data_IF_672179966840
#
_entry.id   IF_672179966840
#
_cell.length_a   1.000
_cell.length_b   1.000
_cell.length_c   1.000
_cell.angle_alpha   90.00
_cell.angle_beta   90.00
_cell.angle_gamma   90.00
#
_symmetry.space_group_name_H-M   'P 1'
#
loop_
_entity.id
_entity.type
_entity.pdbx_description
1 polymer ?
#
# COMPACT_ATOMS: atom_id res chain seq x y z
N UNK A 1 12.47 9.33 5.68
CA UNK A 1 12.84 8.44 7.00
C UNK A 1 13.67 6.68 5.94
N UNK A 2 15.39 6.87 6.52
CA UNK A 2 15.91 5.83 5.89
C UNK A 2 16.39 5.22 6.96
N UNK A 3 16.13 3.79 6.86
CA UNK A 3 16.25 2.80 8.32
C UNK A 3 17.86 2.95 8.34
N UNK A 4 18.34 2.84 9.55
CA UNK A 4 19.52 3.08 10.22
C UNK A 4 20.01 1.31 9.52
N UNK A 5 19.73 0.53 9.87
CA UNK A 5 20.14 -1.02 9.86
C UNK A 5 20.05 -1.15 8.26
N UNK A 6 21.18 -1.71 7.57
CA UNK A 6 21.18 -2.35 6.27
C UNK A 6 20.25 -3.43 5.74
N UNK A 7 20.01 -4.01 6.76
CA UNK A 7 18.85 -5.14 6.11
C UNK A 7 17.86 -4.59 6.36
N UNK A 8 17.19 -3.52 6.51
CA UNK A 8 16.25 -3.07 6.73
C UNK A 8 15.92 -2.00 5.61
N UNK A 9 16.95 -1.65 4.58
CA UNK A 9 17.16 -0.38 3.74
C UNK A 9 16.07 -0.99 2.13
N UNK A 10 16.23 -2.47 1.89
CA UNK A 10 14.99 -2.76 0.93
C UNK A 10 14.11 -3.15 1.38
N UNK A 11 13.24 -2.62 2.77
CA UNK A 11 11.99 -3.01 3.00
C UNK A 11 11.32 -2.09 2.29
N UNK A 12 10.89 -2.20 1.35
CA UNK A 12 9.38 -1.70 0.72
C UNK A 12 8.66 -1.15 1.31
N UNK A 13 7.97 -0.29 2.10
CA UNK A 13 7.47 0.92 2.30
C UNK A 13 7.24 2.43 2.22
N UNK A 14 6.02 2.67 2.79
CA UNK A 14 5.60 3.77 2.50
C UNK A 14 6.49 4.83 3.52
N UNK A 15 6.87 5.77 2.43
CA UNK A 15 7.82 6.54 3.10
C UNK A 15 7.31 7.94 3.99
N UNK A 16 5.84 7.82 3.47
CA UNK A 16 4.98 9.08 4.44
C UNK A 16 4.42 8.29 5.39
N UNK A 17 4.23 9.34 6.80
CA UNK A 17 4.01 9.35 8.18
C UNK A 17 2.27 9.29 7.65
N UNK A 18 1.38 8.42 8.30
CA UNK A 18 -0.04 8.54 8.65
C UNK A 18 -0.31 9.66 9.27
N UNK A 19 -2.07 9.96 9.31
CA UNK A 19 -2.05 10.62 10.27
C UNK A 19 -2.54 10.00 11.77
N UNK A 20 -2.80 9.08 11.83
CA UNK A 20 -2.89 8.03 12.72
C UNK A 20 -1.45 7.51 13.44
N UNK A 21 -0.54 7.55 12.97
CA UNK A 21 0.80 7.43 13.36
C UNK A 21 1.12 8.42 13.91
N UNK A 22 1.39 9.69 13.14
CA UNK A 22 0.89 11.18 13.92
C UNK A 22 -0.19 11.78 15.32
N UNK A 23 -1.57 10.93 15.26
CA UNK A 23 -1.98 11.05 16.44
C UNK A 23 -1.70 10.35 17.56
N UNK A 24 -1.77 8.89 17.29
CA UNK A 24 -0.81 8.30 18.22
C UNK A 24 -0.06 8.28 18.73
N UNK A 25 1.64 9.00 18.21
CA UNK A 25 2.12 9.43 19.03
C UNK A 25 2.34 10.60 19.60
N UNK A 26 1.09 11.44 19.52
CA UNK A 26 0.98 12.78 20.38
C UNK A 26 0.40 12.21 21.22
N UNK A 27 -1.03 10.90 21.48
CA UNK A 27 -1.75 10.61 22.42
C UNK A 27 -0.50 9.69 23.67
N UNK A 28 0.33 9.14 22.81
CA UNK A 28 0.97 8.36 23.40
C UNK A 28 2.13 9.66 24.47
N UNK A 29 2.67 10.33 24.18
CA UNK A 29 3.74 11.25 24.68
C UNK A 29 2.80 12.62 25.17
N UNK A 30 1.54 12.31 25.84
CA UNK A 30 0.59 13.37 26.38
C UNK A 30 0.14 14.76 25.69
N UNK A 31 0.76 15.22 24.56
CA UNK A 31 1.04 15.75 23.57
C UNK A 31 -0.67 16.57 23.19
N UNK A 32 -1.25 15.61 23.17
CA UNK A 32 -2.87 16.20 23.00
C UNK A 32 -3.44 16.98 23.63
N UNK A 33 -2.51 16.64 25.32
CA UNK A 33 -3.07 17.13 26.97
C UNK A 33 -2.83 19.11 26.66
N UNK A 34 -1.66 19.26 26.22
CA UNK A 34 -1.23 20.65 25.98
C UNK A 34 -2.00 21.50 25.48
N UNK A 35 -2.85 21.68 24.70
CA UNK A 35 -3.95 22.28 23.94
C UNK A 35 -5.33 22.17 25.25
N UNK A 36 -5.93 23.05 25.50
CA UNK A 36 -6.95 23.01 26.07
C UNK A 36 -8.34 23.01 25.19
N UNK A 37 -9.28 22.13 25.95
CA UNK A 37 -10.12 21.61 24.60
C UNK A 37 -10.98 23.35 24.60
N UNK A 38 -11.25 24.08 26.11
CA UNK A 38 -12.35 25.33 25.52
C UNK A 38 -11.95 26.23 24.68
N UNK A 39 -10.61 26.79 24.52
CA UNK A 39 -9.51 27.83 24.50
C UNK A 39 -9.00 27.31 22.79
N UNK A 40 -8.97 26.21 22.52
CA UNK A 40 -8.22 25.29 21.13
C UNK A 40 -8.94 25.77 20.17
N UNK A 41 -8.59 25.81 19.04
CA UNK A 41 -8.93 25.60 17.68
C UNK A 41 -10.46 24.58 17.38
N UNK A 42 -11.19 24.61 17.10
CA UNK A 42 -12.16 23.19 17.08
C UNK A 42 -12.37 23.00 15.39
N UNK A 43 -11.45 21.84 15.26
CA UNK A 43 -10.87 21.19 14.34
C UNK A 43 -11.95 20.39 13.78
N UNK A 44 -11.83 20.35 12.52
CA UNK A 44 -13.24 19.63 11.66
C UNK A 44 -12.71 18.43 10.84
N UNK A 45 -13.52 17.81 10.65
CA UNK A 45 -12.82 16.60 9.26
C UNK A 45 -11.71 15.61 10.48
N UNK A 46 -12.06 15.12 11.82
CA UNK A 46 -11.42 14.64 12.54
C UNK A 46 -9.88 15.04 12.68
N UNK A 47 -9.38 16.41 12.05
CA UNK A 47 -8.35 16.68 12.55
C UNK A 47 -7.98 17.30 14.39
N UNK A 48 -6.62 17.52 14.86
CA UNK A 48 -6.89 17.70 16.18
C UNK A 48 -5.97 19.24 16.36
N UNK A 49 -6.00 19.87 17.58
CA UNK A 49 -4.88 21.30 17.36
C UNK A 49 -3.58 20.71 17.37
N UNK A 50 -2.47 21.46 17.02
CA UNK A 50 -1.69 21.33 17.00
C UNK A 50 -0.90 21.88 17.79
N UNK A 51 -0.12 20.53 18.83
CA UNK A 51 0.20 21.00 20.22
C UNK A 51 1.81 21.63 20.58
N UNK A 52 2.11 22.56 19.70
CA UNK A 52 2.53 23.35 19.42
C UNK A 52 2.00 24.97 19.26
N UNK A 53 0.91 25.02 18.79
CA UNK A 53 0.23 26.18 18.14
C UNK A 53 -1.49 25.46 18.62
N UNK A 54 -2.23 25.48 19.23
CA UNK A 54 -3.27 25.26 19.83
C UNK A 54 -4.47 25.87 18.85
N UNK A 55 -4.52 27.41 18.42
CA UNK A 55 -4.90 27.81 17.61
C UNK A 55 -5.10 27.29 15.62
N UNK A 56 -4.36 26.60 15.59
CA UNK A 56 -4.19 25.59 14.40
C UNK A 56 -4.15 24.41 14.94
N UNK A 57 -4.91 23.57 13.57
CA UNK A 57 -4.91 22.17 13.29
C UNK A 57 -4.23 21.20 12.67
N UNK A 58 -3.91 20.21 13.26
CA UNK A 58 -2.81 19.05 11.86
C UNK A 58 -4.12 18.20 11.74
N UNK A 59 -4.26 18.39 10.57
CA UNK A 59 -5.37 18.23 9.54
C UNK A 59 -4.71 16.51 8.47
N UNK A 60 -5.79 15.68 8.85
CA UNK A 60 -5.87 14.33 8.13
C UNK A 60 -5.37 15.09 6.76
N UNK A 61 -4.89 14.09 5.70
CA UNK A 61 -4.73 14.25 4.58
C UNK A 61 -5.98 14.58 3.12
N UNK A 62 -6.08 15.47 3.04
CA UNK A 62 -6.85 15.73 1.61
C UNK A 62 -7.59 16.97 2.27
N UNK A 63 -7.08 17.49 3.26
CA UNK A 63 -8.02 18.58 3.77
C UNK A 63 -6.93 19.54 4.69
N UNK A 64 -7.06 20.88 5.21
CA UNK A 64 -6.09 22.08 5.11
C UNK A 64 -7.42 23.06 5.86
N UNK A 65 -6.33 24.02 5.97
CA UNK A 65 -6.79 26.04 6.22
C UNK A 65 -6.92 25.34 7.66
N UNK A 66 -6.87 26.37 8.37
CA UNK A 66 -6.35 26.13 10.36
C UNK A 66 -7.57 25.75 10.95
N UNK A 67 -8.25 24.75 10.40
CA UNK A 67 -9.75 24.08 10.86
C UNK A 67 -10.08 22.72 10.63
N UNK A 68 -8.98 22.50 9.20
CA UNK A 68 -9.16 21.47 8.59
C UNK A 68 -10.63 21.49 8.02
N UNK A 69 -11.28 22.68 7.40
CA UNK A 69 -12.27 22.59 6.97
C UNK A 69 -12.40 22.81 5.50
N UNK A 70 -11.25 22.80 4.87
CA UNK A 70 -11.43 22.99 3.29
C UNK A 70 -10.55 21.50 2.74
N UNK A 71 -10.94 20.90 1.14
CA UNK A 71 -11.26 20.12 0.88
C UNK A 71 -9.38 20.85 0.14
N UNK A 72 -8.58 21.19 0.28
CA UNK A 72 -7.19 21.72 -0.05
C UNK A 72 -6.20 20.83 1.01
N UNK A 73 -5.48 20.10 0.23
CA UNK A 73 -4.60 19.64 1.64
C UNK A 73 -3.33 20.56 1.99
N UNK A 74 -2.29 20.05 2.58
CA UNK A 74 -1.38 20.44 3.02
C UNK A 74 0.05 20.13 2.17
N UNK A 75 0.74 20.99 1.24
CA UNK A 75 1.45 20.57 0.45
C UNK A 75 0.76 20.62 -0.65
N UNK A 76 -0.48 21.25 -1.39
CA UNK A 76 -1.49 20.69 -2.45
C UNK A 76 -1.24 22.61 -3.62
N UNK A 77 -0.29 21.68 -4.56
CA UNK A 77 0.04 23.44 -5.41
C UNK A 77 -1.11 23.92 -5.66
N UNK A 78 -0.64 25.27 -6.04
CA UNK A 78 -1.85 26.20 -6.78
C UNK A 78 -2.67 25.30 -8.06
N UNK A 79 -4.14 25.09 -8.03
CA UNK A 79 -4.72 25.28 -9.16
C UNK A 79 -4.91 23.19 -9.18
N UNK A 80 -4.57 22.74 -8.58
CA UNK A 80 -4.80 20.86 -8.38
C UNK A 80 -5.54 20.63 -7.36
N UNK A 81 -6.43 19.71 -7.46
CA UNK A 81 -7.45 19.54 -6.89
C UNK A 81 -8.74 19.44 -6.76
N UNK A 82 -9.94 19.44 -7.07
CA UNK A 82 -11.30 19.25 -7.13
C UNK A 82 -12.09 17.83 -6.48
N UNK A 83 -13.48 18.96 -6.49
CA UNK A 83 -14.48 17.95 -6.27
C UNK A 83 -15.39 17.24 -7.73
N UNK A 84 -15.63 16.41 -7.79
CA UNK A 84 -15.86 15.57 -9.47
C UNK A 84 -17.01 14.55 -8.47
N UNK A 85 -18.13 14.73 -9.71
CA UNK A 85 -18.91 13.32 -9.66
C UNK A 85 -18.82 13.20 -10.29
N UNK A 86 -18.90 11.54 -10.08
CA UNK A 86 -18.72 9.79 -11.19
C UNK A 86 -20.06 10.20 -11.76
N UNK A 87 -19.59 9.56 -13.30
CA UNK A 87 -20.93 9.89 -14.31
C UNK A 87 -20.98 8.18 -14.64
N UNK A 88 -21.51 7.69 -15.24
CA UNK A 88 -22.02 6.21 -15.41
C UNK A 88 -21.08 6.02 -16.81
N UNK A 89 -20.59 7.10 -17.71
CA UNK A 89 -19.18 6.56 -18.66
C UNK A 89 -18.26 6.90 -18.07
N UNK A 90 -16.74 6.28 -18.49
CA UNK A 90 -15.92 6.37 -18.47
C UNK A 90 -15.15 7.54 -18.77
N UNK A 91 -14.39 8.49 -17.47
CA UNK A 91 -14.06 9.85 -17.89
C UNK A 91 -12.50 10.07 -17.42
N UNK A 92 -11.38 10.25 -18.32
CA UNK A 92 -10.27 10.45 -18.07
C UNK A 92 -9.81 11.63 -17.49
N UNK A 93 -9.10 10.98 -15.77
CA UNK A 93 -8.60 12.65 -15.74
C UNK A 93 -7.30 12.92 -15.66
N UNK A 94 -6.68 13.55 -15.63
CA UNK A 94 -4.90 13.72 -16.52
C UNK A 94 -5.01 14.83 -15.37
N UNK A 95 -3.37 15.04 -14.84
CA UNK A 95 -3.18 15.99 -13.68
C UNK A 95 -1.78 15.67 -13.81
N UNK A 96 -1.07 17.00 -13.36
CA UNK A 96 0.41 16.70 -13.39
C UNK A 96 0.66 17.28 -12.17
N UNK A 97 1.72 16.58 -11.07
CA UNK A 97 2.05 16.97 -10.14
C UNK A 97 4.07 16.54 -10.16
N UNK A 98 4.41 17.71 -9.37
CA UNK A 98 6.00 17.98 -9.30
C UNK A 98 6.45 18.51 -10.50
N UNK A 99 7.86 19.23 -9.86
CA UNK A 99 8.71 19.52 -11.54
C UNK A 99 10.06 18.89 -12.02
N UNK A 100 10.42 18.79 -12.64
CA UNK A 100 11.71 18.53 -12.93
C UNK A 100 12.55 19.37 -12.52
N UNK A 101 12.68 20.39 -12.03
CA UNK A 101 13.38 21.25 -11.94
C UNK A 101 13.86 20.77 -10.04
N UNK A 102 13.09 20.04 -9.60
CA UNK A 102 13.46 19.46 -8.28
C UNK A 102 14.86 18.42 -8.32
N UNK A 103 15.12 17.86 -9.20
CA UNK A 103 16.51 17.06 -9.46
C UNK A 103 16.25 15.42 -8.69
N UNK A 104 16.67 15.35 -8.21
CA UNK A 104 17.15 14.07 -7.42
C UNK A 104 17.52 13.93 -6.08
N UNK A 105 17.23 15.73 -5.57
CA UNK A 105 17.38 15.44 -4.40
C UNK A 105 16.63 14.61 -2.53
N UNK A 106 16.93 14.03 -2.20
CA UNK A 106 15.70 13.84 -1.47
C UNK A 106 15.03 14.75 -0.62
N UNK A 107 13.72 14.76 -0.37
CA UNK A 107 12.52 15.11 0.21
C UNK A 107 12.24 14.81 1.41
N UNK A 108 11.80 15.81 2.40
CA UNK A 108 10.95 15.00 3.10
C UNK A 108 9.58 15.07 3.16
N UNK A 109 8.92 15.57 2.09
CA UNK A 109 7.66 16.17 1.80
C UNK A 109 7.42 15.86 0.14
N UNK A 110 6.71 15.69 -0.31
CA UNK A 110 5.95 15.09 -1.43
C UNK A 110 5.02 16.48 -1.72
N UNK A 111 4.69 16.97 -2.95
CA UNK A 111 3.61 17.60 -3.22
C UNK A 111 2.45 16.52 -3.25
N UNK A 112 1.00 17.02 -3.48
CA UNK A 112 0.14 16.02 -3.02
C UNK A 112 -1.11 16.72 -3.58
N UNK A 113 -2.32 16.41 -4.82
CA UNK A 113 -3.01 16.96 -5.13
C UNK A 113 -4.65 15.47 -4.79
N UNK A 114 -5.16 16.26 -4.59
CA UNK A 114 -6.41 15.54 -3.81
C UNK A 114 -7.71 15.94 -4.49
N UNK A 115 -8.08 14.42 -5.02
CA UNK A 115 -9.48 14.76 -5.73
C UNK A 115 -10.90 13.71 -5.22
N UNK A 116 -11.78 14.82 -4.64
CA UNK A 116 -12.63 13.77 -4.27
C UNK A 116 -14.10 13.15 -5.03
N UNK A 117 -13.92 12.71 -5.48
CA UNK A 117 -14.73 11.79 -6.19
C UNK A 117 -15.88 11.53 -5.94
N UNK A 118 -16.88 11.70 -6.22
CA UNK A 118 -18.68 10.93 -5.42
C UNK A 118 -19.29 10.12 -6.06
N UNK A 119 -19.64 9.11 -5.82
CA UNK A 119 -20.66 8.12 -6.72
C UNK A 119 -22.17 9.15 -6.63
N UNK A 120 -22.34 8.39 -7.69
CA UNK A 120 -24.24 8.21 -7.51
C UNK A 120 -24.61 7.97 -6.37
N UNK A 121 -25.87 7.88 -6.05
CA UNK A 121 -26.78 7.10 -5.08
C UNK A 121 -26.64 5.81 -5.40
N UNK A 122 -26.33 4.88 -4.09
CA UNK A 122 -26.37 3.35 -4.39
C UNK A 122 -25.31 2.59 -5.92
N UNK A 123 -24.44 4.02 -6.15
CA UNK A 123 -23.32 3.39 -6.87
C UNK A 123 -21.80 2.99 -6.38
N UNK A 124 -20.95 2.88 -6.86
CA UNK A 124 -19.53 2.60 -6.86
C UNK A 124 -18.91 3.03 -7.70
N UNK A 125 -17.78 4.01 -7.50
CA UNK A 125 -16.40 4.46 -8.33
C UNK A 125 -15.37 3.38 -8.98
N UNK A 126 -15.24 2.94 -10.24
CA UNK A 126 -14.60 2.38 -10.81
C UNK A 126 -13.55 3.05 -11.26
N UNK A 127 -11.98 2.92 -10.66
CA UNK A 127 -10.63 3.81 -11.01
C UNK A 127 -9.98 2.74 -11.45
N UNK A 128 -9.84 3.42 -13.15
CA UNK A 128 -8.70 2.43 -13.38
C UNK A 128 -7.20 3.74 -14.05
N UNK A 129 -5.95 2.89 -13.46
CA UNK A 129 -4.92 4.13 -13.23
C UNK A 129 -4.31 3.77 -14.94
N UNK A 130 -4.31 4.89 -16.33
CA UNK A 130 -4.07 4.17 -17.61
C UNK A 130 -2.35 4.72 -17.61
N UNK A 131 -1.54 5.47 -17.47
CA UNK A 131 -0.23 5.90 -16.88
C UNK A 131 0.44 6.96 -16.25
N UNK A 132 1.21 6.85 -16.60
CA UNK A 132 2.04 7.56 -15.29
C UNK A 132 3.41 8.00 -16.13
N UNK A 133 3.48 9.82 -15.98
CA UNK A 133 4.37 10.63 -17.26
C UNK A 133 4.66 11.80 -15.91
N UNK A 134 6.18 11.99 -16.49
CA UNK A 134 6.75 11.70 -17.70
C UNK A 134 7.86 9.98 -17.02
N UNK A 135 7.87 9.32 -18.77
CA UNK A 135 8.40 8.03 -18.27
C UNK A 135 9.57 8.25 -17.55
N UNK A 136 9.70 6.60 -16.35
CA UNK A 136 10.60 6.42 -15.81
C UNK A 136 10.55 6.96 -14.40
N UNK A 137 9.38 7.11 -13.98
CA UNK A 137 9.05 7.92 -12.60
C UNK A 137 8.94 6.68 -11.75
N UNK A 138 8.30 6.07 -12.31
CA UNK A 138 8.17 4.27 -11.75
C UNK A 138 9.51 3.72 -11.49
N UNK A 139 10.01 4.24 -10.14
CA UNK A 139 11.59 3.75 -9.97
C UNK A 139 11.49 3.04 -8.53
N UNK A 140 11.91 1.61 -8.08
CA UNK A 140 12.21 1.62 -7.07
C UNK A 140 12.31 2.02 -5.48
N UNK A 141 11.71 2.22 -4.97
CA UNK A 141 11.39 2.66 -3.69
C UNK A 141 10.88 4.01 -3.49
N UNK A 142 10.36 4.15 -4.59
CA UNK A 142 9.01 5.63 -4.88
C UNK A 142 9.22 6.60 -4.86
N UNK A 143 10.40 6.85 -5.29
CA UNK A 143 11.12 8.62 -5.37
C UNK A 143 10.75 9.50 -5.73
N UNK A 144 9.55 9.24 -6.60
CA UNK A 144 9.14 10.10 -7.89
C UNK A 144 7.47 10.62 -7.21
N UNK A 145 6.76 9.18 -7.89
CA UNK A 145 5.28 9.38 -8.01
C UNK A 145 4.73 8.16 -6.49
N UNK A 146 2.91 8.01 -6.64
CA UNK A 146 1.92 6.79 -6.13
C UNK A 146 1.06 7.73 -6.45
N UNK A 147 -0.15 6.83 -6.60
CA UNK A 147 -1.34 7.20 -6.30
C UNK A 147 -2.07 6.44 -4.83
N UNK A 148 -2.62 7.43 -4.06
CA UNK A 148 -3.73 6.91 -2.85
C UNK A 148 -4.50 6.88 -3.14
N UNK A 149 -5.55 6.16 -2.94
CA UNK A 149 -6.85 6.03 -3.14
C UNK A 149 -7.48 5.69 -2.12
N UNK A 150 -8.45 6.72 -0.97
CA UNK A 150 -9.21 6.60 -0.18
C UNK A 150 -10.32 6.14 -0.33
N UNK A 151 -11.02 5.00 0.38
CA UNK A 151 -12.08 4.82 0.26
C UNK A 151 -13.24 4.18 1.37
N UNK A 152 -12.46 4.30 1.97
CA UNK A 152 -13.50 4.11 3.69
C UNK A 152 -13.73 5.26 4.28
N UNK A 153 -14.82 5.06 4.75
CA UNK A 153 -15.71 6.56 5.48
C UNK A 153 -14.44 7.31 6.47
N UNK A 154 -13.81 6.68 7.47
CA UNK A 154 -12.91 7.21 8.09
C UNK A 154 -11.79 7.89 7.09
N UNK A 155 -11.77 9.20 6.54
CA UNK A 155 -10.50 9.90 5.85
C UNK A 155 -9.20 10.17 6.48
N UNK A 156 -9.62 10.14 7.63
CA UNK A 156 -8.08 10.28 8.69
C UNK A 156 -7.06 8.54 8.25
N UNK A 157 -8.26 7.38 8.04
CA UNK A 157 -6.74 6.11 7.67
C UNK A 157 -6.12 6.49 6.13
N UNK A 158 -5.00 5.91 6.45
CA UNK A 158 -4.30 6.09 5.01
C UNK A 158 -4.93 5.23 3.89
N UNK A 159 -5.13 5.47 2.61
CA UNK A 159 -5.38 4.88 1.39
C UNK A 159 -4.80 3.81 1.35
N UNK A 160 -5.19 2.99 -0.17
CA UNK A 160 -4.39 2.14 -1.16
C UNK A 160 -3.48 2.87 -1.70
N UNK A 161 -2.22 3.48 -1.41
CA UNK A 161 -1.42 3.85 -2.01
C UNK A 161 -0.26 2.97 -3.01
N UNK A 162 -0.83 2.86 -3.98
CA UNK A 162 -0.02 2.40 -5.17
C UNK A 162 1.05 3.25 -5.82
N UNK A 163 2.03 1.84 -5.73
CA UNK A 163 3.15 2.56 -7.01
C UNK A 163 3.35 1.57 -7.96
N UNK A 164 4.21 2.18 -8.87
CA UNK A 164 4.67 1.04 -9.91
C UNK A 164 5.95 0.84 -10.04
N UNK A 165 6.34 -0.73 -9.84
CA UNK A 165 7.67 -0.89 -10.23
C UNK A 165 7.90 -1.76 -11.77
N UNK A 166 8.76 -1.73 -11.90
CA UNK A 166 9.28 -1.70 -13.39
C UNK A 166 9.38 -3.58 -13.49
N UNK A 167 8.55 -4.19 -14.24
CA UNK A 167 8.95 -5.44 -14.75
C UNK A 167 9.94 -5.92 -15.34
N UNK A 168 9.64 -5.87 -16.50
CA UNK A 168 10.08 -6.65 -18.14
C UNK A 168 9.32 -5.84 -18.90
N UNK A 169 10.17 -6.10 -20.37
CA UNK A 169 9.12 -5.59 -21.46
C UNK A 169 9.35 -4.02 -21.88
N UNK A 170 8.29 -3.34 -22.37
CA UNK A 170 8.24 -1.76 -22.67
C UNK A 170 7.82 -0.96 -21.78
N UNK A 171 8.93 -0.56 -21.23
CA UNK A 171 8.91 1.16 -19.94
C UNK A 171 7.75 2.00 -20.74
N UNK A 172 7.25 2.09 -21.48
CA UNK A 172 5.69 2.65 -21.89
C UNK A 172 4.66 1.96 -21.47
N UNK A 173 4.40 0.50 -21.61
CA UNK A 173 3.34 0.15 -21.14
C UNK A 173 3.05 -0.32 -20.27
N UNK A 174 2.06 0.67 -19.10
CA UNK A 174 1.76 0.66 -17.50
C UNK A 174 1.05 -1.41 -17.21
N UNK A 175 1.07 -1.87 -18.33
CA UNK A 175 1.16 -3.39 -18.17
C UNK A 175 2.11 -4.38 -17.67
N UNK A 176 3.46 -3.41 -18.24
CA UNK A 176 4.45 -3.82 -18.16
C UNK A 176 5.19 -3.95 -16.55
N UNK A 177 4.67 -3.10 -15.90
CA UNK A 177 4.73 -2.86 -14.39
C UNK A 177 4.18 -3.70 -13.59
N UNK A 178 4.81 -3.92 -12.00
CA UNK A 178 3.85 -4.75 -11.21
C UNK A 178 3.52 -3.10 -10.03
N UNK A 179 2.03 -3.26 -10.18
CA UNK A 179 1.73 -2.58 -9.06
C UNK A 179 1.50 -2.96 -7.87
N UNK A 180 2.26 -2.12 -6.79
CA UNK A 180 2.55 -2.87 -5.33
C UNK A 180 1.55 -1.48 -4.42
N UNK A 181 0.91 -2.43 -3.44
CA UNK A 181 0.28 -1.55 -2.20
C UNK A 181 1.09 -1.23 -1.44
N UNK A 182 1.58 -0.07 -0.61
CA UNK A 182 2.68 0.05 0.30
C UNK A 182 1.62 -0.14 1.50
N UNK A 183 1.83 -0.81 2.48
CA UNK A 183 1.08 -0.81 3.91
C UNK A 183 1.97 0.43 4.61
N UNK A 184 0.85 1.28 5.46
CA UNK A 184 1.27 1.79 6.85
C UNK A 184 2.50 1.34 7.57
N UNK A 185 3.32 1.75 8.45
CA UNK A 185 4.38 1.47 9.81
C UNK A 185 3.44 0.50 10.56
N UNK A 186 2.55 0.87 10.79
CA UNK A 186 1.48 0.73 12.08
C UNK A 186 1.04 -1.42 11.57
N UNK A 187 0.53 -1.17 10.01
CA UNK A 187 0.09 -2.03 9.29
C UNK A 187 1.17 -3.44 9.19
N UNK A 188 2.47 -3.04 8.64
CA UNK A 188 3.55 -3.67 8.63
C UNK A 188 3.82 -4.30 9.97
N UNK A 189 3.61 -3.50 10.72
CA UNK A 189 4.10 -4.44 12.17
C UNK A 189 3.12 -5.07 13.00
N UNK A 190 1.10 -4.67 12.69
CA UNK A 190 0.64 -5.57 12.66
C UNK A 190 0.63 -6.62 12.11
N UNK A 191 0.72 -6.79 10.43
CA UNK A 191 0.81 -8.31 9.64
C UNK A 191 2.19 -9.05 10.21
N UNK A 192 3.36 -8.34 10.33
CA UNK A 192 4.38 -9.14 11.16
C UNK A 192 4.07 -9.68 12.33
N UNK A 193 3.17 -9.11 13.50
CA UNK A 193 3.00 -10.06 14.54
C UNK A 193 1.80 -11.07 14.07
N UNK A 194 1.01 -10.73 12.74
CA UNK A 194 0.12 -12.06 13.02
C UNK A 194 1.24 -13.25 12.12
N UNK A 195 2.05 -12.54 11.13
CA UNK A 195 2.29 -13.74 10.89
C UNK A 195 3.42 -14.55 11.49
N UNK A 196 3.97 -13.76 12.56
CA UNK A 196 4.49 -14.46 13.70
C UNK A 196 4.05 -15.38 14.32
N UNK A 197 2.48 -15.01 14.71
CA UNK A 197 1.70 -16.25 15.35
C UNK A 197 1.00 -17.49 14.44
N UNK A 198 1.06 -17.08 12.98
CA UNK A 198 0.20 -17.91 12.23
C UNK A 198 1.63 -19.11 11.45
N UNK A 199 2.84 -18.66 11.53
CA UNK A 199 3.61 -19.36 10.18
C UNK A 199 3.98 -20.45 10.61
N UNK A 200 4.46 -21.09 12.08
CA UNK A 200 4.17 -22.33 12.38
C UNK A 200 3.05 -22.66 11.95
N UNK A 201 1.72 -22.83 12.11
CA UNK A 201 0.58 -23.40 11.85
C UNK A 201 0.22 -23.78 10.46
N UNK A 202 0.84 -22.88 9.75
CA UNK A 202 1.05 -22.86 8.35
C UNK A 202 1.98 -23.63 7.64
N UNK A 203 3.01 -23.36 8.37
CA UNK A 203 4.70 -24.21 7.62
C UNK A 203 3.95 -25.80 7.82
N UNK A 204 3.35 -26.11 8.75
CA UNK A 204 3.05 -27.83 9.37
C UNK A 204 1.83 -28.10 8.23
N UNK A 205 0.91 -27.17 8.10
CA UNK A 205 -0.07 -27.37 7.03
C UNK A 205 -0.14 -27.67 5.37
N UNK A 206 1.49 -27.29 5.19
CA UNK A 206 1.53 -26.79 3.72
C UNK A 206 2.65 -28.62 3.28
N UNK A 207 1.98 -28.78 2.09
CA UNK A 207 3.06 -29.79 1.71
C UNK A 207 4.71 -29.93 1.37
N UNK A 208 5.30 -30.57 1.66
CA UNK A 208 6.99 -30.17 1.12
C UNK A 208 7.24 -29.84 -0.21
N UNK A 209 6.14 -30.67 -1.18
CA UNK A 209 6.27 -29.65 -2.62
C UNK A 209 6.21 -28.11 -2.61
N UNK A 210 5.55 -27.81 -1.60
CA UNK A 210 5.85 -26.44 -1.59
C UNK A 210 6.74 -25.24 -1.40
N UNK A 211 8.00 -24.92 -1.39
CA UNK A 211 9.04 -24.35 -1.78
C UNK A 211 8.61 -22.34 -1.71
N UNK A 212 7.74 -22.14 -1.60
CA UNK A 212 7.69 -20.54 -2.12
C UNK A 212 7.20 -19.81 -0.45
N UNK A 213 8.18 -19.02 -0.21
CA UNK A 213 7.87 -18.67 1.08
C UNK A 213 7.89 -19.10 2.21
N UNK A 214 8.61 -20.39 2.29
CA UNK A 214 8.97 -20.98 3.11
C UNK A 214 10.15 -20.91 3.97
N UNK A 215 10.41 -21.01 5.06
CA UNK A 215 11.93 -21.13 5.64
C UNK A 215 12.60 -22.37 5.23
N UNK A 216 13.60 -22.45 5.09
CA UNK A 216 14.64 -23.43 4.85
C UNK A 216 14.29 -24.67 3.67
N UNK A 217 13.46 -23.85 2.95
CA UNK A 217 12.83 -24.73 1.59
C UNK A 217 13.59 -23.66 0.39
N UNK A 218 13.97 -24.08 -0.82
CA UNK A 218 14.60 -23.31 -1.62
C UNK A 218 13.95 -24.34 -3.19
N UNK A 219 13.67 -23.67 -4.63
CA UNK A 219 13.44 -24.00 -5.39
C UNK A 219 14.37 -24.85 -5.99
N UNK A 220 16.07 -24.96 -5.59
CA UNK A 220 17.29 -26.00 -5.84
C UNK A 220 16.80 -27.38 -6.29
N UNK A 221 16.00 -27.84 -4.88
CA UNK A 221 15.83 -28.81 -5.10
C UNK A 221 14.67 -29.78 -5.61
N UNK A 222 13.65 -28.98 -6.26
CA UNK A 222 12.83 -29.40 -7.12
C UNK A 222 13.29 -29.09 -8.46
N UNK A 223 14.22 -27.87 -8.81
CA UNK A 223 15.03 -28.16 -9.82
C UNK A 223 15.89 -29.69 -10.27
N UNK A 224 16.71 -29.84 -9.21
CA UNK A 224 17.57 -31.06 -9.25
C UNK A 224 16.85 -32.35 -9.16
N UNK A 225 14.97 -32.52 -8.92
CA UNK A 225 14.11 -32.97 -8.95
C UNK A 225 13.71 -33.39 -10.28
N UNK A 226 12.96 -32.00 -10.88
CA UNK A 226 12.90 -32.60 -12.33
C UNK A 226 14.12 -32.61 -12.66
N UNK A 227 15.07 -32.22 -13.17
CA UNK A 227 16.01 -32.83 -13.78
C UNK A 227 16.62 -33.96 -13.54
N UNK A 228 16.35 -35.21 -12.34
CA UNK A 228 16.96 -36.19 -12.10
C UNK A 228 15.51 -37.07 -13.15
N UNK A 229 14.17 -36.75 -13.25
CA UNK A 229 13.32 -37.07 -13.45
C UNK A 229 13.19 -36.94 -15.00
N UNK A 230 13.90 -36.31 -15.52
CA UNK A 230 14.13 -35.80 -16.71
C UNK A 230 15.29 -36.84 -17.73
N UNK A 231 16.10 -37.03 -16.59
CA UNK A 231 17.07 -37.69 -17.18
C UNK A 231 16.88 -39.67 -16.91
N UNK A 232 16.58 -39.72 -15.64
CA UNK A 232 15.59 -41.44 -15.74
C UNK A 232 14.73 -41.69 -16.51
N UNK A 233 13.78 -40.94 -17.18
CA UNK A 233 13.16 -41.17 -18.44
C UNK A 233 13.63 -41.08 -19.79
N UNK A 234 14.81 -40.30 -20.17
CA UNK A 234 15.71 -40.78 -21.15
C UNK A 234 16.19 -41.77 -21.12
N UNK A 235 16.96 -42.37 -19.87
CA UNK A 235 17.88 -43.62 -20.09
C UNK A 235 16.64 -44.38 -19.72
N UNK A 236 15.67 -45.27 -19.61
CA UNK A 236 14.52 -45.92 -19.69
C UNK A 236 13.88 -45.91 -20.42
N UNK A 237 13.68 -44.99 -21.55
CA UNK A 237 13.00 -44.75 -22.49
C UNK A 237 11.84 -44.45 -22.54
N UNK A 238 10.93 -44.05 -21.32
CA UNK A 238 9.59 -43.95 -20.74
C UNK A 238 9.28 -42.37 -21.40
N UNK A 239 7.95 -42.76 -21.72
CA UNK A 239 7.42 -41.10 -21.95
C UNK A 239 7.24 -40.27 -20.39
N UNK A 240 7.69 -38.42 -20.60
CA UNK A 240 7.45 -38.17 -19.70
C UNK A 240 6.89 -36.97 -20.10
N UNK A 241 5.75 -36.45 -19.15
CA UNK A 241 5.08 -35.19 -19.95
C UNK A 241 5.38 -34.07 -18.39
N UNK A 242 5.53 -33.22 -18.81
CA UNK A 242 5.61 -31.74 -17.98
C UNK A 242 4.51 -30.88 -18.26
N UNK A 243 3.76 -30.28 -17.25
CA UNK A 243 2.99 -29.42 -17.30
C UNK A 243 3.18 -28.25 -16.56
N UNK A 244 3.72 -26.97 -16.61
CA UNK A 244 3.97 -25.70 -16.05
C UNK A 244 3.05 -24.90 -16.20
N UNK A 245 2.38 -24.47 -15.10
CA UNK A 245 0.58 -23.78 -14.93
C UNK A 245 1.10 -22.79 -13.83
N UNK A 246 0.74 -21.61 -14.21
CA UNK A 246 1.78 -19.92 -13.91
C UNK A 246 -0.17 -19.28 -14.08
N UNK A 247 -0.37 -18.95 -12.55
CA UNK A 247 -1.93 -18.34 -12.76
C UNK A 247 -1.63 -16.83 -12.50
N UNK A 248 -2.64 -16.33 -13.52
CA UNK A 248 -2.28 -14.75 -14.10
C UNK A 248 -2.81 -13.93 -13.14
N UNK A 249 -2.01 -13.09 -12.52
CA UNK A 249 -2.29 -11.88 -11.22
C UNK A 249 -2.63 -12.95 -10.19
N UNK A 250 -1.96 -14.00 -9.30
CA UNK A 250 -2.08 -15.00 -8.35
C UNK A 250 -2.92 -14.38 -7.07
N UNK A 251 -2.05 -12.90 -6.82
CA UNK A 251 -2.30 -12.01 -5.47
C UNK A 251 -3.90 -11.16 -5.78
N UNK A 252 -4.04 -10.75 -6.91
CA UNK A 252 -5.34 -10.01 -7.13
C UNK A 252 -6.49 -10.83 -7.28
N UNK A 253 -6.19 -11.75 -7.72
CA UNK A 253 -7.36 -12.88 -8.53
C UNK A 253 -7.88 -13.71 -6.81
N UNK A 254 -7.35 -13.81 -5.81
CA UNK A 254 -8.17 -14.34 -4.75
C UNK A 254 -9.09 -13.75 -4.17
N UNK A 255 -9.98 -14.90 -3.87
CA UNK A 255 -11.22 -14.50 -3.28
C UNK A 255 -11.00 -14.44 -1.91
N UNK A 256 -11.29 -13.21 -1.15
CA UNK A 256 -11.31 -12.98 0.17
C UNK A 256 -11.42 -13.96 1.17
N UNK A 257 -12.91 -14.10 0.68
CA UNK A 257 -13.88 -15.21 1.81
C UNK A 257 -13.10 -16.43 1.69
N UNK A 258 -12.57 -17.07 0.55
CA UNK A 258 -11.83 -18.09 0.84
C UNK A 258 -10.97 -18.01 1.68
N UNK A 259 -10.08 -16.63 2.01
CA UNK A 259 -8.92 -16.75 2.62
C UNK A 259 -8.85 -16.65 3.88
N UNK A 260 -10.51 -15.93 4.22
CA UNK A 260 -11.06 -16.11 5.55
C UNK A 260 -11.55 -17.66 6.21
N UNK A 261 -11.93 -17.85 5.23
CA UNK A 261 -12.58 -19.62 5.73
C UNK A 261 -11.17 -20.02 5.66
N UNK A 262 -10.17 -20.17 5.43
CA UNK A 262 -8.85 -20.80 5.56
C UNK A 262 -8.46 -20.95 6.68
N UNK A 263 -8.36 -19.28 7.37
CA UNK A 263 -7.94 -18.84 8.07
C UNK A 263 -8.98 -19.39 9.37
N UNK A 264 -9.77 -19.49 9.96
CA UNK A 264 -11.22 -19.88 10.71
C UNK A 264 -10.64 -21.36 10.77
N UNK A 265 -10.73 -21.93 9.51
CA UNK A 265 -10.59 -23.41 9.65
C UNK A 265 -9.52 -23.94 10.18
N UNK A 266 -8.53 -23.29 10.23
CA UNK A 266 -7.24 -23.44 10.62
C UNK A 266 -6.94 -23.30 12.55
N UNK A 267 -7.37 -22.26 12.67
CA UNK A 267 -8.22 -21.30 14.31
C UNK A 267 -7.29 -20.77 14.38
N UNK A 268 -6.32 -20.02 13.38
CA UNK A 268 -5.40 -18.79 12.88
C UNK A 268 -5.36 -17.77 13.56
N UNK A 269 -6.63 -17.55 14.06
CA UNK A 269 -6.81 -16.28 15.21
C UNK A 269 -7.44 -16.53 16.30
N UNK A 270 -6.36 -16.67 17.11
CA UNK A 270 -6.77 -16.36 19.06
C UNK A 270 -7.86 -15.97 18.89
N UNK A 271 -9.11 -16.54 19.85
CA UNK A 271 -10.43 -16.65 19.82
C UNK A 271 -10.40 -15.04 21.28
N UNK A 272 -9.01 -14.35 21.47
CA UNK A 272 -8.99 -13.35 22.66
C UNK A 272 -9.04 -11.94 22.08
N UNK A 273 -9.32 -10.85 20.92
CA UNK A 273 -9.50 -10.19 21.24
C UNK A 273 -11.25 -9.42 21.36
N UNK A 274 -11.30 -9.66 22.69
CA UNK A 274 -12.42 -8.72 23.27
C UNK A 274 -12.01 -7.69 24.44
#
# INVERSE_FOLDING_TARGET
MVPTDIYYTATMGSPFISFYDILMLNMHYNCTDKCKRESSAKCKNGGFPHPRNCSECICPSGYGGMLCNKRVGTHTPSGCGKELKALPTTRTLKDTLGSQSYGDETRDEFEKCHYWIKAPAGKKVEVKLLNFSPKGVGVDGCKYDGVEIKTQADQRLTGYRTVLLYKEGDVHDILDYRPICLLSVVSKLFTRVILNRISRTLDEAQPCEQAGFRREFSTIDHIHTIAKLIEVSREYKLPLCLAFIDPKKAFDSVETEAVLGFVLVYDLVVPNLA
#
